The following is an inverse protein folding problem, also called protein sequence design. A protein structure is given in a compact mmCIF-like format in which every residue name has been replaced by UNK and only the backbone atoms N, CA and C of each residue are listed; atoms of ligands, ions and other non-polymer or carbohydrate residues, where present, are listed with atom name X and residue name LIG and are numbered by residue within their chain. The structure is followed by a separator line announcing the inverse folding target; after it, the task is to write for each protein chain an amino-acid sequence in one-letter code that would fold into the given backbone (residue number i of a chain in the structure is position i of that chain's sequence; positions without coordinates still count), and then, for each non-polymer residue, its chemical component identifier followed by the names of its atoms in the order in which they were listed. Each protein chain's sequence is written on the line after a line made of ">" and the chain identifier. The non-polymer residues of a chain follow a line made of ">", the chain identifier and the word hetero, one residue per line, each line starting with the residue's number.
data_IF_257534947148
#
_entry.id   IF_257534947148
#
_cell.length_a   1.000
_cell.length_b   1.000
_cell.length_c   1.000
_cell.angle_alpha   90.00
_cell.angle_beta   90.00
_cell.angle_gamma   90.00
#
_symmetry.space_group_name_H-M   'P 1'
#
loop_
_entity.id
_entity.type
_entity.pdbx_description
1 polymer ?
#
# COMPACT_ATOMS: atom_id res chain seq x y z
N UNK A 1 16.96 4.55 -2.93
CA UNK A 1 16.29 3.05 -3.06
C UNK A 1 14.72 3.93 -3.04
N UNK A 2 14.31 4.94 -2.57
CA UNK A 2 12.61 4.89 -2.91
C UNK A 2 11.79 4.96 -4.28
N UNK A 3 12.66 5.53 -5.42
CA UNK A 3 12.55 5.67 -7.00
C UNK A 3 12.17 3.97 -6.79
N UNK A 4 12.71 2.98 -6.71
CA UNK A 4 12.63 1.89 -7.40
C UNK A 4 11.65 1.01 -6.39
N UNK A 5 11.34 1.67 -5.10
CA UNK A 5 9.85 1.23 -4.73
C UNK A 5 8.26 2.27 -5.15
N UNK A 6 8.87 2.76 -5.66
CA UNK A 6 7.89 3.81 -6.43
C UNK A 6 7.57 3.35 -7.40
N UNK A 7 8.71 2.50 -8.34
CA UNK A 7 8.05 2.16 -9.64
C UNK A 7 7.66 0.69 -9.05
N UNK A 8 8.26 -0.58 -8.53
CA UNK A 8 7.87 -1.64 -8.36
C UNK A 8 6.24 -1.15 -7.55
N UNK A 9 5.85 -0.31 -6.99
CA UNK A 9 4.25 -0.26 -6.51
C UNK A 9 3.13 -0.02 -7.55
N UNK A 10 3.90 0.89 -8.16
CA UNK A 10 3.29 1.30 -9.69
C UNK A 10 2.82 -0.36 -10.59
N UNK A 11 3.85 -0.78 -11.01
CA UNK A 11 3.80 -2.34 -11.68
C UNK A 11 2.85 -3.24 -11.16
N UNK A 12 2.96 -3.27 -9.87
CA UNK A 12 2.19 -4.45 -9.37
C UNK A 12 0.75 -3.95 -8.84
N UNK A 13 0.56 -2.94 -8.48
CA UNK A 13 -0.75 -1.98 -9.02
C UNK A 13 -1.31 -2.44 -9.98
N UNK A 14 -0.52 -2.43 -11.48
CA UNK A 14 -1.28 -2.68 -12.97
C UNK A 14 -1.29 -3.95 -13.04
N UNK A 15 -0.38 -4.08 -12.54
CA UNK A 15 -0.80 -5.84 -12.80
C UNK A 15 -1.69 -6.81 -11.73
N UNK A 16 -2.16 -6.25 -10.98
CA UNK A 16 -3.29 -6.54 -10.09
C UNK A 16 -4.55 -5.74 -10.76
N UNK A 17 -4.71 -4.93 -11.36
CA UNK A 17 -5.89 -4.57 -11.76
C UNK A 17 -6.19 -4.87 -12.94
N UNK A 18 -4.89 -5.38 -14.12
CA UNK A 18 -5.61 -5.90 -15.15
C UNK A 18 -6.24 -7.19 -14.83
N UNK A 19 -6.24 -8.17 -13.70
CA UNK A 19 -6.57 -9.71 -13.11
C UNK A 19 -7.58 -9.74 -13.57
N UNK A 20 -8.32 -8.27 -12.35
CA UNK A 20 -9.38 -8.35 -11.30
C UNK A 20 -10.61 -8.30 -12.39
N UNK A 21 -11.60 -8.71 -12.13
CA UNK A 21 -13.19 -8.76 -12.61
C UNK A 21 -13.72 -7.61 -12.06
N UNK A 22 -13.56 -6.42 -12.87
CA UNK A 22 -14.14 -4.78 -12.45
C UNK A 22 -14.63 -4.30 -14.13
N UNK A 23 -15.23 -3.40 -13.94
CA UNK A 23 -15.05 -2.99 -15.77
C UNK A 23 -13.60 -1.77 -15.28
N UNK A 24 -13.59 -1.55 -16.86
CA UNK A 24 -12.22 -1.05 -17.07
C UNK A 24 -12.35 0.88 -16.33
N UNK A 25 -13.80 1.00 -16.53
CA UNK A 25 -13.71 2.77 -15.05
C UNK A 25 -13.48 2.06 -13.92
N UNK A 26 -13.56 0.98 -12.92
CA UNK A 26 -13.71 1.26 -12.05
C UNK A 26 -12.10 0.59 -11.84
N UNK A 27 -11.32 -0.26 -12.64
CA UNK A 27 -10.08 0.23 -12.50
C UNK A 27 -9.13 0.93 -12.58
N UNK A 28 -9.48 1.96 -13.65
CA UNK A 28 -8.48 3.07 -13.75
C UNK A 28 -9.00 3.60 -12.58
N UNK A 29 -10.12 3.72 -11.67
CA UNK A 29 -10.38 4.75 -10.71
C UNK A 29 -9.62 4.30 -9.55
N UNK A 30 -9.67 2.98 -9.36
CA UNK A 30 -8.79 2.40 -8.48
C UNK A 30 -7.44 2.44 -8.65
N UNK A 31 -6.83 2.29 -9.58
CA UNK A 31 -5.53 2.58 -10.29
C UNK A 31 -5.24 4.15 -9.66
N UNK A 32 -6.05 4.67 -9.91
CA UNK A 32 -5.53 6.61 -9.92
C UNK A 32 -5.29 5.90 -8.01
N UNK A 33 -6.50 5.71 -7.20
CA UNK A 33 -6.12 5.48 -5.98
C UNK A 33 -4.55 4.92 -5.27
N UNK A 34 -4.18 3.85 -6.11
CA UNK A 34 -3.08 3.30 -5.77
C UNK A 34 -1.50 4.19 -5.92
N UNK A 35 -2.04 4.66 -7.09
CA UNK A 35 -0.52 5.60 -7.34
C UNK A 35 -0.73 6.85 -6.57
N UNK A 36 -1.68 6.99 -5.85
CA UNK A 36 -1.96 8.46 -5.01
C UNK A 36 -1.66 7.93 -3.53
N UNK A 37 -1.60 6.74 -3.25
CA UNK A 37 -1.17 6.13 -1.93
C UNK A 37 0.08 5.45 -1.36
N UNK A 38 0.75 5.27 -3.18
CA UNK A 38 1.88 4.59 -3.34
C UNK A 38 3.37 5.70 -2.36
N UNK A 39 3.10 7.21 -2.25
CA UNK A 39 3.83 7.97 -1.19
C UNK A 39 3.67 7.66 0.31
N UNK A 40 2.35 7.07 0.75
CA UNK A 40 2.33 7.51 2.27
C UNK A 40 2.59 6.03 2.48
N UNK A 41 2.15 4.60 1.45
CA UNK A 41 3.10 3.39 1.53
C UNK A 41 4.43 3.40 1.73
N UNK A 42 5.14 3.82 0.85
CA UNK A 42 6.68 3.88 0.60
C UNK A 42 7.04 4.78 2.33
N UNK A 43 6.55 5.77 2.81
CA UNK A 43 7.26 6.12 3.46
C UNK A 43 6.55 6.41 5.16
N UNK A 44 5.67 4.80 5.09
CA UNK A 44 5.27 4.37 6.47
C UNK A 44 3.71 4.39 6.53
N UNK A 45 2.96 4.86 6.22
CA UNK A 45 1.64 5.66 6.47
C UNK A 45 1.12 4.38 5.60
N UNK A 46 0.23 3.40 6.22
CA UNK A 46 -0.37 2.25 5.56
C UNK A 46 -2.27 2.52 6.09
N UNK A 47 -2.62 3.57 6.29
CA UNK A 47 -3.79 3.68 6.85
C UNK A 47 -4.94 3.38 5.70
N UNK A 48 -4.37 3.63 4.32
CA UNK A 48 -5.41 3.79 2.90
C UNK A 48 -4.60 2.66 2.14
N UNK A 49 -3.76 1.73 2.48
CA UNK A 49 -3.67 0.55 2.03
C UNK A 49 -4.28 -0.17 1.89
N UNK A 50 -4.55 -1.22 0.66
CA UNK A 50 -5.01 -2.34 0.37
C UNK A 50 -4.71 -3.58 0.57
N UNK A 51 -5.56 -4.46 1.13
CA UNK A 51 -4.82 -5.83 1.84
C UNK A 51 -3.92 -6.96 0.69
N UNK A 52 -4.69 -6.58 -0.75
CA UNK A 52 -3.50 -7.15 -1.97
C UNK A 52 -2.14 -6.91 -1.91
N UNK A 53 -1.81 -5.41 -1.41
CA UNK A 53 -0.71 -5.00 -1.67
C UNK A 53 0.26 -4.52 -0.35
N UNK A 54 -0.66 -4.50 1.15
CA UNK A 54 0.27 -4.26 1.93
C UNK A 54 -0.41 -5.19 2.90
N UNK A 55 0.57 -6.17 4.07
CA UNK A 55 -0.08 -6.39 5.07
C UNK A 55 -0.18 -5.90 5.93
N UNK A 56 0.36 -4.86 6.55
CA UNK A 56 -0.09 -3.86 7.58
C UNK A 56 -1.32 -3.15 7.54
N UNK A 57 -2.12 -3.36 6.92
CA UNK A 57 -3.76 -2.90 6.89
C UNK A 57 -3.99 -3.76 7.82
N UNK A 58 -3.89 -4.53 8.66
CA UNK A 58 -4.61 -5.08 9.78
C UNK A 58 -3.79 -5.05 11.10
N UNK A 59 -2.82 -4.48 10.48
CA UNK A 59 -1.82 -4.25 12.69
C UNK A 59 -2.49 -2.85 13.12
N UNK A 60 -4.39 -3.18 13.40
CA UNK A 60 -4.58 -1.64 14.15
C UNK A 60 -4.41 -2.33 15.60
N UNK A 61 -3.45 -1.90 16.11
CA UNK A 61 -2.80 -2.05 17.93
C UNK A 61 -2.30 -3.48 17.60
N UNK A 62 -0.76 -3.40 17.93
CA UNK A 62 0.30 -3.71 19.48
C UNK A 62 1.23 -3.16 18.58
N UNK A 63 1.96 -1.88 18.60
CA UNK A 63 2.87 -0.97 19.20
C UNK A 63 2.60 -0.71 21.07
N UNK A 64 2.83 -1.90 21.27
CA UNK A 64 2.98 -2.27 22.86
C UNK A 64 4.34 -1.38 23.05
N UNK A 65 4.44 -0.38 24.00
CA UNK A 65 5.98 0.38 23.76
C UNK A 65 6.84 -0.94 24.61
N UNK A 66 6.98 -1.30 24.14
CA UNK A 66 8.62 -2.42 24.65
C UNK A 66 9.93 -1.86 24.33
N UNK A 67 10.02 -0.94 23.41
CA UNK A 67 11.22 -0.52 22.81
C UNK A 67 11.66 0.85 23.82
N UNK A 68 10.87 1.43 25.07
CA UNK A 68 11.80 1.78 25.93
C UNK A 68 12.26 0.66 26.88
N UNK A 69 12.73 0.51 26.78
CA UNK A 69 13.96 -0.47 28.10
C UNK A 69 14.54 0.63 28.55
N UNK A 70 14.45 1.27 29.31
CA UNK A 70 15.40 1.61 30.31
C UNK A 70 15.66 1.03 31.52
N UNK A 71 16.80 0.56 31.04
CA UNK A 71 17.40 -0.34 32.30
C UNK A 71 18.82 -0.50 31.39
#
# INVERSE_FOLDING_TARGET
>A
KNKMRFRWAITEAIKYRKTEERTLSEKVALLKADILNGPSHIFGEHKNCSSYFCKDVNTTTSSTLSDIKLT
#
